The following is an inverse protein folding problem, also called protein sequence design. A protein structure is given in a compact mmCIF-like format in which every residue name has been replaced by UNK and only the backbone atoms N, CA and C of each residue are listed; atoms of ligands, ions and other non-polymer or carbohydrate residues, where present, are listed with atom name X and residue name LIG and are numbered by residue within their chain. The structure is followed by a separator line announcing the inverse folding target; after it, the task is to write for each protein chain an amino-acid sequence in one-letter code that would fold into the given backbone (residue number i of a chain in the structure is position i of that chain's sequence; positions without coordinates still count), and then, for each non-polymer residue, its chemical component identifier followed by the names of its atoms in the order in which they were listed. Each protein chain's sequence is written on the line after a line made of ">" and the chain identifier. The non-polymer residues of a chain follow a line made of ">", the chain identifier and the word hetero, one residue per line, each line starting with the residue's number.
data_IF_333859471657
#
_entry.id   IF_333859471657
#
_cell.length_a   1.000
_cell.length_b   1.000
_cell.length_c   1.000
_cell.angle_alpha   90.00
_cell.angle_beta   90.00
_cell.angle_gamma   90.00
#
_symmetry.space_group_name_H-M   'P 1'
#
loop_
_entity.id
_entity.type
_entity.pdbx_description
1 polymer ?
#
# COMPACT_ATOMS: atom_id res chain seq x y z
N UNK A 1 7.60 50.72 -12.04
CA UNK A 1 7.39 49.61 -12.94
C UNK A 1 8.65 48.55 -12.06
N UNK A 2 8.06 47.83 -11.36
CA UNK A 2 8.43 46.30 -10.82
C UNK A 2 8.56 45.29 -11.74
N UNK A 3 9.93 45.03 -11.56
CA UNK A 3 9.87 43.85 -12.32
C UNK A 3 10.02 42.23 -11.56
N UNK A 4 9.31 41.72 -11.98
CA UNK A 4 9.11 40.23 -11.92
C UNK A 4 9.91 39.36 -11.36
N UNK A 5 10.72 39.40 -10.51
CA UNK A 5 12.19 37.66 -11.50
C UNK A 5 11.33 36.83 -10.75
N UNK A 6 10.93 36.02 -12.43
CA UNK A 6 9.94 34.63 -12.37
C UNK A 6 11.83 33.63 -11.85
N UNK A 7 11.62 33.14 -10.73
CA UNK A 7 11.96 32.20 -10.35
C UNK A 7 11.95 30.82 -11.22
N UNK A 8 13.06 30.58 -11.87
CA UNK A 8 12.74 29.34 -12.96
C UNK A 8 13.26 28.21 -12.09
N UNK A 9 12.21 27.77 -11.35
CA UNK A 9 13.20 26.76 -10.13
C UNK A 9 13.12 25.28 -11.60
N UNK A 10 14.30 25.32 -11.93
CA UNK A 10 14.78 23.83 -12.92
C UNK A 10 15.99 23.48 -12.02
N UNK A 11 15.71 22.40 -11.06
CA UNK A 11 16.30 21.77 -10.45
C UNK A 11 18.02 21.60 -11.74
N UNK A 12 19.17 21.37 -11.13
CA UNK A 12 20.54 20.95 -12.01
C UNK A 12 20.42 19.38 -12.40
N UNK A 13 20.97 19.07 -13.49
CA UNK A 13 21.10 18.17 -13.45
C UNK A 13 21.50 16.57 -13.09
N UNK A 14 22.36 17.12 -12.10
CA UNK A 14 22.93 15.80 -10.83
C UNK A 14 21.91 16.30 -9.53
N UNK A 15 21.00 17.07 -9.43
CA UNK A 15 19.49 17.00 -8.43
C UNK A 15 18.42 16.38 -9.21
N UNK A 16 18.35 15.72 -10.72
CA UNK A 16 17.45 15.15 -11.07
C UNK A 16 17.24 13.66 -10.33
N UNK A 17 15.77 13.31 -10.31
CA UNK A 17 15.37 11.84 -10.05
C UNK A 17 15.94 11.27 -11.12
N UNK A 18 16.59 9.60 -10.98
CA UNK A 18 17.21 9.08 -12.07
C UNK A 18 16.21 8.53 -13.29
N UNK A 19 17.25 8.47 -14.45
CA UNK A 19 16.12 8.04 -15.20
C UNK A 19 15.76 6.55 -15.04
N UNK A 20 15.09 5.80 -15.08
CA UNK A 20 14.31 4.60 -14.72
C UNK A 20 15.37 3.58 -15.31
N UNK A 21 16.04 4.12 -16.41
CA UNK A 21 17.14 3.01 -16.86
C UNK A 21 18.46 3.13 -16.04
N UNK A 22 19.04 4.00 -15.03
CA UNK A 22 20.16 3.92 -14.34
C UNK A 22 19.98 2.80 -13.45
N UNK A 23 20.75 2.02 -13.68
CA UNK A 23 21.04 0.38 -12.68
C UNK A 23 22.19 0.48 -11.43
N UNK A 24 22.65 1.82 -11.36
CA UNK A 24 22.99 2.47 -10.13
C UNK A 24 22.21 2.85 -9.14
N UNK A 25 20.92 3.28 -9.74
CA UNK A 25 19.86 3.55 -8.42
C UNK A 25 19.32 2.34 -7.99
N UNK A 26 19.46 2.63 -6.65
CA UNK A 26 18.71 1.44 -5.94
C UNK A 26 17.23 1.49 -5.65
N UNK A 27 16.54 3.08 -5.97
CA UNK A 27 15.24 2.90 -5.77
C UNK A 27 14.70 2.15 -7.23
N UNK A 28 15.76 2.27 -8.22
CA UNK A 28 14.45 1.38 -10.02
C UNK A 28 15.73 -0.30 -9.54
N UNK A 29 16.80 -0.56 -8.75
CA UNK A 29 17.17 -1.69 -8.94
C UNK A 29 15.81 -2.47 -7.90
N UNK A 30 15.12 -1.97 -7.14
CA UNK A 30 13.79 -2.63 -6.01
C UNK A 30 12.78 -2.67 -6.97
N UNK A 31 12.53 -1.69 -7.67
CA UNK A 31 11.42 -1.60 -8.77
C UNK A 31 11.56 -2.86 -9.64
N UNK A 32 12.93 -2.79 -10.40
CA UNK A 32 13.24 -3.90 -11.30
C UNK A 32 13.08 -5.21 -10.44
N UNK A 33 13.49 -5.61 -9.96
CA UNK A 33 13.65 -6.85 -8.72
C UNK A 33 12.36 -7.29 -8.41
N UNK A 34 11.65 -6.42 -7.86
CA UNK A 34 10.30 -6.47 -7.14
C UNK A 34 9.00 -6.48 -8.40
N UNK A 35 9.60 -5.92 -9.68
CA UNK A 35 8.35 -6.30 -10.45
C UNK A 35 7.22 -7.36 -10.49
N UNK A 36 7.63 -8.52 -10.58
CA UNK A 36 6.95 -9.60 -10.11
C UNK A 36 6.21 -9.48 -9.47
N UNK A 37 6.82 -9.63 -7.68
CA UNK A 37 5.73 -9.55 -6.87
C UNK A 37 4.76 -8.28 -6.63
N UNK A 38 5.41 -6.88 -7.10
CA UNK A 38 4.63 -5.98 -7.48
C UNK A 38 3.29 -5.99 -8.31
N UNK A 39 3.46 -6.57 -9.27
CA UNK A 39 2.53 -7.42 -9.97
C UNK A 39 1.38 -8.27 -9.77
N UNK A 40 1.55 -9.29 -8.85
CA UNK A 40 1.02 -10.23 -8.21
C UNK A 40 0.05 -9.44 -6.68
N UNK A 41 0.79 -8.81 -6.18
CA UNK A 41 0.59 -8.27 -4.76
C UNK A 41 -0.59 -7.27 -5.11
N UNK A 42 -0.38 -6.25 -6.18
CA UNK A 42 -1.34 -5.22 -6.65
C UNK A 42 -2.76 -5.74 -7.12
N UNK A 43 -2.71 -6.96 -7.80
CA UNK A 43 -4.05 -7.57 -8.84
C UNK A 43 -4.70 -7.84 -7.41
N UNK A 44 -3.66 -8.77 -6.45
CA UNK A 44 -4.46 -9.06 -5.07
C UNK A 44 -5.09 -8.12 -4.30
N UNK A 45 -4.49 -6.97 -3.87
CA UNK A 45 -4.89 -5.93 -3.37
C UNK A 45 -6.36 -5.14 -3.71
N UNK A 46 -6.11 -5.33 -5.27
CA UNK A 46 -7.15 -4.32 -5.86
C UNK A 46 -8.26 -5.46 -5.97
N UNK A 47 -8.17 -6.32 -5.93
CA UNK A 47 -9.72 -7.99 -5.90
C UNK A 47 -10.18 -7.63 -4.05
N UNK A 48 -9.27 -7.86 -3.29
CA UNK A 48 -9.51 -7.47 -1.71
C UNK A 48 -9.80 -6.36 -1.84
N UNK A 49 -9.41 -5.12 -1.72
CA UNK A 49 -10.06 -4.05 -1.48
C UNK A 49 -11.57 -3.78 -2.30
N UNK A 50 -11.47 -4.29 -3.63
CA UNK A 50 -13.47 -3.94 -4.04
C UNK A 50 -14.02 -5.01 -3.25
N UNK A 51 -13.42 -5.99 -2.53
CA UNK A 51 -14.80 -6.88 -1.69
C UNK A 51 -14.80 -6.40 -0.03
N UNK A 52 -13.61 -5.54 0.50
CA UNK A 52 -13.92 -5.10 1.98
C UNK A 52 -14.45 -3.59 1.69
N UNK A 53 -14.58 -2.62 0.24
CA UNK A 53 -15.20 -1.75 0.22
C UNK A 53 -16.59 -2.07 0.60
N UNK A 54 -17.33 -3.30 0.23
CA UNK A 54 -18.65 -3.63 0.71
C UNK A 54 -18.62 -4.47 1.80
N UNK A 55 -17.97 -4.15 2.71
CA UNK A 55 -18.02 -4.41 3.94
C UNK A 55 -17.05 -3.91 5.12
N UNK A 56 -17.56 -2.71 6.05
CA UNK A 56 -16.89 -1.92 6.76
C UNK A 56 -15.97 -2.56 7.77
N UNK A 57 -16.54 -3.98 8.38
CA UNK A 57 -16.00 -4.40 9.51
C UNK A 57 -14.71 -5.00 8.91
N UNK A 58 -14.60 -5.33 7.45
CA UNK A 58 -13.43 -5.84 6.98
C UNK A 58 -12.54 -5.09 6.16
N UNK A 59 -12.61 -3.83 5.93
CA UNK A 59 -12.03 -2.76 5.84
C UNK A 59 -11.29 -2.10 6.69
N UNK A 60 -11.62 -1.84 8.05
CA UNK A 60 -11.21 -1.25 9.21
C UNK A 60 -10.59 -2.59 9.68
N UNK A 61 -10.76 -3.76 9.51
CA UNK A 61 -9.60 -4.89 10.31
C UNK A 61 -8.08 -4.81 9.56
N UNK A 62 -8.23 -4.90 7.29
CA UNK A 62 -7.71 -4.34 6.95
C UNK A 62 -6.78 -2.82 6.76
N UNK A 63 -7.28 -2.21 7.56
CA UNK A 63 -6.31 -0.77 8.12
C UNK A 63 -6.29 -0.94 9.25
N UNK A 64 -6.47 -1.52 10.29
CA UNK A 64 -5.89 -2.53 11.52
C UNK A 64 -4.91 -2.71 10.94
N UNK A 65 -4.48 -3.74 10.24
CA UNK A 65 -3.36 -4.59 10.09
C UNK A 65 -2.21 -3.58 9.86
N UNK A 66 -2.49 -2.97 8.44
CA UNK A 66 -1.35 -2.33 8.40
C UNK A 66 -0.77 -1.19 9.44
N UNK A 67 -1.87 -0.81 9.78
CA UNK A 67 -1.61 0.38 10.81
C UNK A 67 -0.30 0.07 11.98
N UNK A 68 -0.57 -1.48 12.33
CA UNK A 68 0.28 -1.59 13.19
C UNK A 68 1.75 -1.57 12.37
N UNK A 69 1.80 -2.02 10.83
CA UNK A 69 2.94 -2.65 10.45
C UNK A 69 4.05 -0.62 10.07
N UNK A 70 2.85 0.19 9.79
CA UNK A 70 3.15 1.62 9.69
C UNK A 70 4.12 2.14 10.55
N UNK A 71 2.96 1.77 12.55
CA UNK A 71 3.51 2.42 13.35
C UNK A 71 5.04 1.20 13.85
N UNK A 72 5.05 0.36 13.53
CA UNK A 72 6.34 -0.22 13.80
C UNK A 72 7.37 0.33 12.99
N UNK A 73 7.15 0.76 11.96
CA UNK A 73 8.44 0.53 11.08
C UNK A 73 8.77 2.28 11.52
N UNK A 74 8.00 3.08 11.92
CA UNK A 74 7.65 4.92 12.29
C UNK A 74 8.95 4.32 14.04
N UNK A 75 8.28 3.98 14.19
CA UNK A 75 8.65 3.93 15.75
C UNK A 75 10.62 3.44 15.73
N UNK A 76 10.58 2.37 14.92
CA UNK A 76 12.11 2.00 14.92
C UNK A 76 13.22 3.02 13.80
N UNK A 77 12.28 3.34 12.84
CA UNK A 77 13.02 4.62 12.23
C UNK A 77 13.36 5.97 13.22
N UNK A 78 12.20 6.17 14.32
CA UNK A 78 12.74 7.28 15.02
C UNK A 78 13.54 6.89 16.02
N UNK A 79 13.71 5.56 16.52
CA UNK A 79 14.29 5.60 17.46
C UNK A 79 16.08 5.11 17.09
N UNK A 80 16.18 4.87 15.79
CA UNK A 80 17.48 4.65 14.50
C UNK A 80 17.71 6.12 14.34
N UNK A 81 16.73 7.40 14.10
CA UNK A 81 17.58 8.39 13.97
C UNK A 81 18.10 8.86 15.43
N UNK A 82 17.19 8.71 16.35
CA UNK A 82 17.49 9.51 17.94
C UNK A 82 18.87 8.52 18.35
N UNK A 83 19.17 7.36 17.88
CA UNK A 83 20.29 6.88 18.75
C UNK A 83 21.64 6.91 18.00
N UNK A 84 21.89 8.33 17.26
CA UNK A 84 22.99 8.92 16.98
C UNK A 84 24.08 8.04 16.53
N UNK A 85 23.57 6.57 15.20
CA UNK A 85 24.42 5.82 15.21
C UNK A 85 24.86 6.42 13.33
N UNK A 86 25.75 5.83 13.03
CA UNK A 86 26.35 5.85 11.38
C UNK A 86 25.29 6.36 10.55
N UNK A 87 23.76 5.77 10.87
CA UNK A 87 22.77 5.44 9.84
C UNK A 87 21.60 6.67 9.77
N UNK A 88 21.72 7.20 11.42
CA UNK A 88 20.68 8.70 12.12
C UNK A 88 21.07 9.80 10.81
N UNK A 89 21.65 10.20 10.36
CA UNK A 89 21.43 11.52 9.62
C UNK A 89 21.11 10.99 8.59
N UNK A 90 21.61 10.05 7.31
CA UNK A 90 20.40 9.20 6.18
C UNK A 90 19.40 9.17 6.46
N UNK A 91 19.28 8.50 7.26
CA UNK A 91 17.48 8.40 7.69
C UNK A 91 16.74 9.76 7.64
N UNK A 92 17.46 10.71 8.68
CA UNK A 92 16.53 11.47 9.47
C UNK A 92 16.72 12.55 7.76
N UNK A 93 17.86 12.34 7.24
CA UNK A 93 17.25 13.23 6.21
C UNK A 93 16.20 12.44 4.47
N UNK A 94 16.43 11.48 4.39
CA UNK A 94 15.03 10.88 3.87
C UNK A 94 13.74 11.00 4.37
N UNK A 95 13.83 10.78 5.66
CA UNK A 95 12.82 11.06 6.07
C UNK A 95 11.21 12.41 6.09
N UNK A 96 10.34 12.21 5.71
CA UNK A 96 9.66 13.40 5.34
C UNK A 96 8.70 13.30 6.56
N UNK A 97 8.13 14.18 7.74
CA UNK A 97 6.77 13.61 8.47
C UNK A 97 5.87 14.04 8.06
N UNK A 98 5.33 14.60 6.40
CA UNK A 98 4.43 14.85 5.69
C UNK A 98 3.80 13.22 5.38
N UNK A 99 5.14 12.07 5.10
CA UNK A 99 4.42 11.44 4.74
C UNK A 99 4.10 10.01 5.97
N UNK A 100 4.30 10.70 7.27
CA UNK A 100 3.84 9.92 8.52
C UNK A 100 2.64 9.26 8.57
N UNK A 101 2.47 7.99 8.67
CA UNK A 101 1.24 7.02 8.01
C UNK A 101 0.61 6.69 9.33
N UNK A 102 1.06 6.75 10.81
CA UNK A 102 0.80 5.81 12.08
C UNK A 102 -0.22 6.96 12.72
N UNK A 103 -0.16 8.29 12.44
CA UNK A 103 -1.22 9.03 13.04
C UNK A 103 -2.54 8.81 12.41
N UNK A 104 -1.81 9.02 11.03
CA UNK A 104 -3.43 8.76 10.05
C UNK A 104 -4.40 7.57 9.71
N UNK A 105 -4.10 6.65 10.11
CA UNK A 105 -3.80 5.75 10.62
C UNK A 105 -5.24 5.46 11.68
N UNK A 106 -4.21 5.75 12.40
CA UNK A 106 -5.07 5.94 14.04
C UNK A 106 -6.32 6.70 13.80
N UNK A 107 -6.55 8.17 13.31
CA UNK A 107 -7.66 8.72 13.05
C UNK A 107 -8.60 8.24 12.06
N UNK A 108 -8.58 7.24 11.36
CA UNK A 108 -9.20 6.96 10.35
C UNK A 108 -9.33 5.67 11.03
N UNK A 109 -8.78 4.70 12.03
CA UNK A 109 -9.11 3.65 13.11
C UNK A 109 -10.16 4.17 14.23
N UNK A 110 -10.05 5.00 14.82
CA UNK A 110 -11.03 5.83 15.70
C UNK A 110 -12.29 6.35 15.05
N UNK A 111 -12.30 6.86 13.56
CA UNK A 111 -13.77 6.77 12.97
C UNK A 111 -14.26 6.01 12.87
N UNK A 112 -13.14 4.36 12.22
CA UNK A 112 -14.35 3.52 11.60
C UNK A 112 -14.72 2.40 12.94
N UNK A 113 -14.12 2.38 14.48
CA UNK A 113 -14.28 1.98 15.41
C UNK A 113 -14.80 2.70 16.62
N UNK A 114 -15.66 3.99 16.18
CA UNK A 114 -16.49 4.46 16.75
C UNK A 114 -15.94 5.11 18.03
N UNK A 115 -14.72 5.88 18.16
CA UNK A 115 -13.78 6.32 19.10
C UNK A 115 -13.09 4.66 19.97
N UNK A 116 -13.19 3.73 19.96
CA UNK A 116 -12.84 3.06 21.06
C UNK A 116 -11.38 2.04 20.32
N UNK A 117 -10.44 2.64 20.88
CA UNK A 117 -9.14 2.64 20.71
C UNK A 117 -8.96 0.93 21.32
N UNK A 118 -9.25 0.29 22.18
CA UNK A 118 -9.64 -1.01 22.82
C UNK A 118 -9.74 -2.18 21.84
N UNK A 119 -10.56 -2.00 20.64
CA UNK A 119 -10.62 -2.75 19.23
C UNK A 119 -9.33 -2.63 18.74
N UNK A 120 -8.52 -1.85 18.37
CA UNK A 120 -7.76 -2.02 17.12
C UNK A 120 -6.29 -1.57 17.83
N UNK A 121 -6.14 -1.18 19.21
CA UNK A 121 -4.85 -0.87 19.25
C UNK A 121 -3.99 -2.34 19.63
N UNK A 122 -4.63 -3.74 19.51
CA UNK A 122 -3.82 -5.02 20.14
C UNK A 122 -3.84 -5.74 18.20
N UNK A 123 -2.61 -6.20 18.26
CA UNK A 123 -2.73 -6.91 16.54
C UNK A 123 -3.01 -8.15 17.14
N UNK A 124 -4.33 -8.88 16.46
CA UNK A 124 -4.88 -9.77 16.43
C UNK A 124 -4.51 -11.14 14.96
N UNK A 125 -3.74 -10.54 14.52
CA UNK A 125 -3.58 -11.35 12.79
C UNK A 125 -1.90 -11.83 13.00
N UNK A 126 -1.69 -13.32 13.39
CA UNK A 126 -0.43 -13.90 13.32
C UNK A 126 0.19 -13.80 11.95
N UNK A 127 -0.09 -13.40 10.97
CA UNK A 127 1.19 -13.13 10.04
C UNK A 127 1.26 -11.47 9.72
N UNK A 128 0.40 -10.50 10.43
CA UNK A 128 1.06 -9.28 10.86
C UNK A 128 1.66 -9.67 11.83
N UNK A 129 1.12 -9.91 12.84
CA UNK A 129 2.63 -10.00 14.13
C UNK A 129 3.84 -10.66 14.04
N UNK A 130 4.15 -11.68 12.92
CA UNK A 130 5.23 -12.06 12.48
C UNK A 130 5.72 -10.88 11.91
N UNK A 131 5.10 -10.49 11.04
CA UNK A 131 5.68 -9.47 9.87
C UNK A 131 6.51 -7.91 11.03
N UNK A 132 5.44 -7.65 11.81
CA UNK A 132 6.13 -6.50 12.65
C UNK A 132 7.49 -7.14 13.67
N UNK A 133 7.81 -8.44 14.05
CA UNK A 133 8.25 -8.34 14.78
C UNK A 133 9.86 -9.23 13.68
N UNK A 134 9.37 -9.73 12.37
CA UNK A 134 10.49 -9.48 11.90
C UNK A 134 10.93 -7.48 11.44
N UNK A 135 10.44 -6.88 11.30
CA UNK A 135 11.23 -5.39 11.07
C UNK A 135 11.61 -5.03 12.48
N UNK A 136 11.07 -5.66 13.47
CA UNK A 136 11.87 -5.34 14.45
C UNK A 136 12.89 -5.79 14.68
N UNK A 137 13.51 -6.51 14.64
CA UNK A 137 14.79 -7.74 15.00
C UNK A 137 15.47 -7.22 13.88
N UNK A 138 14.99 -7.19 12.04
CA UNK A 138 15.52 -7.17 10.95
C UNK A 138 16.35 -5.63 11.29
N UNK A 139 15.54 -4.76 12.06
CA UNK A 139 16.10 -3.62 12.07
C UNK A 139 16.86 -2.83 12.61
N UNK A 140 16.46 -3.78 14.09
CA UNK A 140 17.91 -3.90 15.07
C UNK A 140 18.94 -3.75 14.89
N UNK A 141 18.80 -5.09 13.99
CA UNK A 141 20.47 -6.02 13.31
C UNK A 141 20.87 -5.03 12.56
N UNK A 142 20.35 -4.38 11.41
CA UNK A 142 20.69 -3.68 10.33
C UNK A 142 19.82 -2.23 10.00
N UNK A 143 19.90 -1.44 10.97
CA UNK A 143 19.44 -0.13 10.64
C UNK A 143 19.10 0.34 9.25
N UNK A 144 19.77 0.09 8.18
CA UNK A 144 19.73 0.42 6.57
C UNK A 144 18.41 0.15 6.09
N UNK A 145 18.12 -1.20 6.49
CA UNK A 145 17.05 -2.19 6.08
C UNK A 145 15.56 -1.28 5.83
N UNK A 146 15.57 -0.29 7.07
CA UNK A 146 14.27 0.74 7.16
C UNK A 146 14.43 1.22 5.57
N UNK A 147 15.38 1.55 4.82
CA UNK A 147 15.38 2.01 3.24
C UNK A 147 14.22 1.24 3.00
N UNK A 148 14.45 -0.04 2.84
CA UNK A 148 13.14 -0.53 2.07
C UNK A 148 12.06 -0.82 2.27
N UNK A 149 11.80 -0.38 3.40
CA UNK A 149 10.60 0.31 3.91
C UNK A 149 9.85 1.24 3.45
N UNK A 150 10.42 2.02 3.85
CA UNK A 150 10.52 3.73 3.47
C UNK A 150 10.16 3.76 2.04
N UNK A 151 10.76 2.91 0.63
CA UNK A 151 11.05 2.56 -0.37
C UNK A 151 9.57 1.94 -0.79
N UNK A 152 9.07 0.76 -0.59
CA UNK A 152 7.70 -0.05 -0.89
C UNK A 152 6.72 0.24 -0.12
N UNK A 153 6.83 0.72 1.65
CA UNK A 153 5.35 1.32 1.85
C UNK A 153 5.01 2.26 1.13
N UNK A 154 5.80 3.53 1.33
CA UNK A 154 5.41 4.69 1.56
C UNK A 154 5.21 5.28 -0.04
N UNK A 155 6.05 4.71 -1.18
CA UNK A 155 5.99 5.15 -2.71
C UNK A 155 4.68 4.28 -2.94
N UNK A 156 4.06 3.49 -2.47
CA UNK A 156 2.98 2.70 -3.07
C UNK A 156 1.60 3.56 -2.67
N UNK A 157 1.94 4.30 -2.03
CA UNK A 157 1.11 5.71 -0.98
C UNK A 157 0.79 6.34 -2.23
N UNK A 158 2.13 7.00 -3.06
CA UNK A 158 1.67 8.19 -3.76
C UNK A 158 1.17 7.60 -4.94
N UNK A 159 1.38 6.33 -5.26
CA UNK A 159 0.52 5.73 -6.87
C UNK A 159 -0.71 5.26 -6.14
N UNK A 160 -0.29 4.13 -5.80
CA UNK A 160 -1.88 2.92 -5.34
C UNK A 160 -2.58 3.50 -4.61
N UNK A 161 -2.02 4.56 -3.98
CA UNK A 161 -2.81 5.17 -2.51
C UNK A 161 -3.85 6.22 -3.13
N UNK A 162 -3.78 6.87 -4.40
CA UNK A 162 -4.62 7.98 -4.91
C UNK A 162 -5.82 7.23 -5.58
N UNK A 163 -5.41 5.83 -6.33
CA UNK A 163 -6.60 5.09 -7.03
C UNK A 163 -7.56 4.40 -5.85
N UNK A 164 -6.66 4.38 -4.29
CA UNK A 164 -7.43 3.38 -3.28
C UNK A 164 -8.15 4.45 -2.79
N UNK A 165 -7.60 5.68 -2.51
CA UNK A 165 -8.77 6.90 -1.53
C UNK A 165 -9.49 6.78 -3.02
N UNK A 166 -9.66 7.19 -4.34
CA UNK A 166 -10.79 7.33 -5.25
C UNK A 166 -11.71 6.48 -4.65
N UNK A 167 -11.15 4.92 -4.47
CA UNK A 167 -11.90 4.06 -4.41
C UNK A 167 -12.96 3.85 -3.56
N UNK A 168 -12.19 4.18 -1.88
CA UNK A 168 -13.10 4.13 -0.95
C UNK A 168 -13.64 5.49 -0.60
N UNK A 169 -13.67 6.43 -1.39
CA UNK A 169 -14.31 7.81 -1.39
C UNK A 169 -15.73 7.81 -2.19
N UNK A 170 -15.50 6.94 -2.93
CA UNK A 170 -17.04 6.19 -3.79
C UNK A 170 -17.73 5.38 -3.04
N UNK A 171 -17.29 4.48 -1.94
CA UNK A 171 -17.80 3.10 -1.17
C UNK A 171 -19.00 3.56 -0.62
N UNK A 172 -20.31 3.10 -0.93
CA UNK A 172 -21.33 3.09 -0.68
C UNK A 172 -21.35 2.53 1.01
N UNK A 173 -21.90 3.03 1.37
CA UNK A 173 -22.33 1.95 3.20
C UNK A 173 -20.70 2.07 3.64
N UNK A 174 -19.75 2.52 3.34
CA UNK A 174 -18.97 2.12 3.46
C UNK A 174 -18.69 2.68 5.31
N UNK A 175 -19.06 4.00 4.87
CA UNK A 175 -18.62 5.11 6.20
C UNK A 175 -19.37 4.60 7.09
N UNK A 176 -19.02 5.05 8.43
CA UNK A 176 -20.00 5.04 10.07
C UNK A 176 -20.94 6.48 9.58
N UNK A 177 -22.20 6.30 9.99
CA UNK A 177 -23.27 8.07 9.73
C UNK A 177 -22.99 8.67 10.94
N UNK A 178 -22.55 9.51 10.38
CA UNK A 178 -22.22 10.71 11.73
C UNK A 178 -23.20 11.80 11.34
N UNK A 179 -24.56 12.75 12.47
CA UNK A 179 -25.39 13.57 12.08
C UNK A 179 -24.69 15.03 12.20
N UNK A 180 -25.52 15.77 11.25
CA UNK A 180 -24.71 16.90 11.08
C UNK A 180 -23.59 17.24 10.09
N UNK A 181 -23.49 16.27 9.62
CA UNK A 181 -22.22 16.36 8.76
C UNK A 181 -22.30 15.75 7.43
N UNK A 182 -21.82 16.52 6.13
CA UNK A 182 -22.17 16.05 5.35
C UNK A 182 -21.61 14.92 4.61
N UNK A 183 -21.96 14.44 3.59
CA UNK A 183 -21.10 13.24 2.87
C UNK A 183 -19.49 13.27 2.87
N UNK A 184 -19.34 14.64 1.95
CA UNK A 184 -18.02 15.42 1.68
C UNK A 184 -16.99 15.37 3.40
N UNK A 185 -17.26 15.65 4.16
CA UNK A 185 -16.80 15.75 5.45
C UNK A 185 -16.68 14.47 6.39
N UNK A 186 -17.09 13.39 6.10
CA UNK A 186 -17.95 11.89 6.49
C UNK A 186 -16.20 11.09 5.77
N UNK A 187 -16.41 11.56 4.40
CA UNK A 187 -15.21 11.07 3.52
C UNK A 187 -14.06 11.54 4.39
N UNK A 188 -13.88 12.73 4.38
CA UNK A 188 -12.24 13.24 5.08
C UNK A 188 -12.33 12.41 6.30
N UNK A 189 -13.28 12.21 7.23
CA UNK A 189 -12.79 11.96 8.63
C UNK A 189 -12.63 10.16 8.52
N UNK A 190 -12.52 9.76 7.67
CA UNK A 190 -12.26 7.96 7.30
C UNK A 190 -11.21 7.72 6.16
N UNK A 191 -10.73 9.32 5.19
CA UNK A 191 -9.37 8.62 4.37
C UNK A 191 -8.31 9.56 4.58
N UNK A 192 -7.79 9.39 6.12
CA UNK A 192 -6.44 10.12 6.22
C UNK A 192 -5.62 9.45 5.89
N UNK A 193 -5.38 8.45 6.05
CA UNK A 193 -4.27 7.53 6.02
C UNK A 193 -3.91 7.69 4.32
N UNK A 194 -5.12 7.68 3.30
CA UNK A 194 -4.50 7.76 2.39
C UNK A 194 -4.26 9.19 1.53
N UNK A 195 -4.60 10.01 2.18
CA UNK A 195 -4.07 11.61 2.11
C UNK A 195 -3.11 12.17 2.70
N UNK A 196 -2.15 12.76 1.89
CA UNK A 196 -1.42 13.69 2.33
C UNK A 196 -1.30 15.16 2.37
N UNK A 197 -1.08 15.76 3.64
CA UNK A 197 -1.41 17.25 4.00
C UNK A 197 -0.25 18.16 3.18
N UNK A 198 -0.47 18.10 2.08
CA UNK A 198 0.70 18.95 1.23
C UNK A 198 -0.61 19.72 -0.01
N UNK A 199 0.24 20.70 -0.14
CA UNK A 199 -0.10 21.44 -1.36
C UNK A 199 0.28 20.70 -2.41
N UNK A 200 1.15 20.07 -3.07
CA UNK A 200 1.70 18.94 -4.04
C UNK A 200 1.80 17.75 -4.10
N UNK A 201 1.19 16.75 -3.82
CA UNK A 201 1.46 15.75 -3.37
C UNK A 201 2.84 14.95 -4.73
N UNK A 202 2.70 15.21 -5.77
CA UNK A 202 3.77 15.20 -7.10
C UNK A 202 4.83 15.77 -6.69
N UNK A 203 5.18 16.74 -5.96
CA UNK A 203 6.31 17.42 -5.72
C UNK A 203 6.98 17.06 -4.59
N UNK A 204 6.22 16.45 -3.40
CA UNK A 204 6.80 15.46 -2.21
C UNK A 204 6.63 14.54 -3.04
N UNK A 205 6.47 13.51 -3.63
CA UNK A 205 6.47 12.02 -4.48
C UNK A 205 8.43 12.51 -4.99
N UNK A 206 8.35 13.43 -5.90
CA UNK A 206 9.20 13.58 -6.73
C UNK A 206 11.11 14.54 -6.03
N UNK A 207 10.71 15.11 -4.75
CA UNK A 207 11.43 15.49 -3.92
C UNK A 207 11.83 13.94 -2.95
N UNK A 208 10.84 13.66 -2.87
CA UNK A 208 11.56 12.23 -1.85
C UNK A 208 12.18 10.93 -2.53
N UNK A 209 11.95 10.65 -4.02
CA UNK A 209 12.48 10.09 -4.67
C UNK A 209 14.13 10.57 -4.98
N UNK A 210 14.41 11.98 -4.96
CA UNK A 210 15.63 12.35 -5.13
C UNK A 210 16.23 12.16 -3.98
N UNK A 211 15.78 12.47 -3.06
CA UNK A 211 16.20 12.52 -1.95
C UNK A 211 17.01 11.12 -1.41
N UNK A 212 16.09 10.13 -1.48
CA UNK A 212 16.34 8.96 -1.38
C UNK A 212 17.57 8.41 -2.53
N UNK A 213 17.43 8.90 -3.49
CA UNK A 213 18.34 8.33 -4.72
C UNK A 213 19.71 8.64 -4.35
N UNK A 214 19.76 9.87 -3.56
CA UNK A 214 21.12 10.84 -3.99
C UNK A 214 21.90 10.47 -2.60
N UNK A 215 21.17 10.11 -1.33
CA UNK A 215 21.45 9.52 0.07
C UNK A 215 21.93 7.97 -0.16
N UNK A 216 21.20 7.48 -1.08
CA UNK A 216 21.33 5.78 -0.96
C UNK A 216 22.71 5.28 -2.01
N UNK A 217 22.79 6.34 -3.04
CA UNK A 217 24.00 5.79 -4.11
C UNK A 217 25.08 5.62 -3.70
N UNK A 218 25.82 6.68 -2.42
CA UNK A 218 26.63 6.60 -1.88
C UNK A 218 27.16 6.41 -0.49
N UNK A 219 26.03 6.49 0.29
CA UNK A 219 25.97 6.15 1.47
C UNK A 219 25.62 4.94 1.61
N UNK A 220 25.72 3.52 1.07
CA UNK A 220 25.34 2.02 1.11
C UNK A 220 26.21 1.32 0.24
N UNK A 221 27.24 0.55 0.77
CA UNK A 221 27.49 -0.52 -0.02
C UNK A 221 27.03 -1.11 -0.96
N UNK A 222 27.62 -2.22 -1.73
CA UNK A 222 26.55 -2.81 -2.84
C UNK A 222 26.23 -4.05 -2.34
N UNK A 223 26.67 -4.64 -1.38
CA UNK A 223 26.19 -5.49 -0.50
C UNK A 223 24.92 -5.33 0.44
N UNK A 224 25.31 -3.97 0.86
CA UNK A 224 24.16 -3.19 1.45
C UNK A 224 22.24 -2.90 0.78
N UNK A 225 22.95 -2.75 -0.58
CA UNK A 225 22.30 -2.61 -1.44
C UNK A 225 21.06 -3.90 -1.97
N UNK A 226 21.97 -4.72 -1.81
CA UNK A 226 21.58 -5.90 -2.04
C UNK A 226 20.20 -6.57 -1.39
N UNK A 227 21.24 -6.28 -0.15
CA UNK A 227 20.06 -6.79 1.15
C UNK A 227 18.52 -5.78 1.37
N UNK A 228 19.15 -4.96 0.97
CA UNK A 228 17.76 -3.84 0.91
C UNK A 228 16.55 -4.03 -0.01
N UNK A 229 17.19 -4.97 -1.60
CA UNK A 229 16.66 -5.39 -2.33
C UNK A 229 15.69 -6.76 -2.10
N UNK A 230 16.62 -7.21 -1.49
CA UNK A 230 15.94 -8.83 -0.57
C UNK A 230 14.80 -8.54 0.20
N UNK A 231 15.42 -7.56 1.19
CA UNK A 231 13.99 -7.04 2.33
C UNK A 231 12.70 -6.67 1.36
N UNK A 232 13.02 -5.76 0.71
CA UNK A 232 12.15 -5.33 -0.32
C UNK A 232 11.45 -6.23 -1.12
N UNK A 233 11.98 -7.50 -1.25
CA UNK A 233 10.90 -8.92 -1.70
C UNK A 233 10.40 -9.10 -0.33
N UNK A 234 11.07 -9.45 0.35
CA UNK A 234 10.27 -10.07 1.40
C UNK A 234 8.86 -8.88 1.75
N UNK A 235 9.24 -7.53 2.01
CA UNK A 235 8.02 -7.02 2.76
C UNK A 235 6.50 -6.87 1.20
N UNK A 236 6.86 -7.43 -0.01
CA UNK A 236 6.09 -7.88 -0.84
C UNK A 236 5.76 -9.12 -0.84
N UNK A 237 6.26 -10.20 -0.10
CA UNK A 237 5.47 -11.44 0.17
C UNK A 237 4.51 -11.23 1.38
N UNK A 238 5.03 -10.95 3.00
CA UNK A 238 4.28 -10.31 4.36
C UNK A 238 3.08 -9.51 3.48
N UNK A 239 3.14 -8.57 2.78
CA UNK A 239 1.94 -7.81 2.34
C UNK A 239 1.44 -8.82 1.80
N UNK A 240 1.58 -9.62 0.68
CA UNK A 240 0.70 -10.46 -0.09
C UNK A 240 -0.16 -11.58 1.52
N UNK A 241 0.77 -11.66 2.27
CA UNK A 241 0.56 -12.93 3.23
C UNK A 241 -1.00 -11.94 4.40
N UNK A 242 -0.13 -10.96 4.70
CA UNK A 242 -1.36 -10.14 5.49
C UNK A 242 -2.79 -9.89 4.62
N UNK A 243 -2.86 -9.39 3.49
CA UNK A 243 -3.95 -9.36 3.08
C UNK A 243 -4.62 -10.79 2.92
N UNK A 244 -4.12 -11.90 2.55
CA UNK A 244 -4.16 -13.09 2.45
C UNK A 244 -5.04 -13.43 3.88
N UNK A 245 -4.43 -13.51 5.03
CA UNK A 245 -4.78 -13.34 6.21
C UNK A 245 -6.34 -12.86 6.81
N UNK A 246 -6.32 -12.04 6.23
CA UNK A 246 -7.43 -10.54 6.48
C UNK A 246 -8.55 -11.76 5.73
N UNK A 247 -8.77 -12.02 4.55
CA UNK A 247 -10.04 -13.22 3.66
C UNK A 247 -9.94 -13.84 4.75
N UNK A 248 -8.59 -14.83 4.93
CA UNK A 248 -9.15 -15.88 5.73
C UNK A 248 -9.78 -15.90 7.36
N UNK A 249 -9.74 -15.09 8.01
CA UNK A 249 -10.19 -14.10 8.79
C UNK A 249 -11.58 -13.96 8.62
N UNK A 250 -11.99 -13.92 7.49
CA UNK A 250 -13.36 -13.18 7.12
C UNK A 250 -14.01 -14.18 6.23
N UNK A 251 -13.40 -15.56 6.29
CA UNK A 251 -14.07 -16.30 5.46
C UNK A 251 -15.55 -16.75 5.24
N UNK A 252 -16.17 -16.96 6.44
CA UNK A 252 -17.25 -17.41 6.70
C UNK A 252 -18.03 -15.86 6.67
N UNK A 253 -17.94 -14.60 6.81
CA UNK A 253 -18.72 -13.75 6.39
C UNK A 253 -18.35 -12.91 5.37
N UNK A 254 -17.77 -13.40 4.31
CA UNK A 254 -16.96 -13.43 3.12
C UNK A 254 -18.10 -14.18 1.33
N UNK A 255 -18.23 -15.70 2.15
CA UNK A 255 -18.53 -16.57 1.80
C UNK A 255 -20.00 -16.87 1.43
N UNK A 256 -20.41 -15.67 2.80
CA UNK A 256 -22.20 -15.04 2.46
C UNK A 256 -22.79 -14.08 1.39
N UNK A 257 -21.65 -13.57 0.46
CA UNK A 257 -21.68 -12.97 0.06
C UNK A 257 -21.98 -12.42 -1.06
N UNK A 258 -22.94 -12.41 -2.08
CA UNK A 258 -22.78 -12.63 -3.46
C UNK A 258 -21.69 -12.09 -4.43
N UNK A 259 -21.27 -10.82 -4.19
CA UNK A 259 -19.88 -10.45 -4.66
C UNK A 259 -18.46 -11.38 -4.34
N UNK A 260 -18.54 -11.97 -3.39
CA UNK A 260 -17.44 -12.83 -3.43
C UNK A 260 -17.13 -13.80 -3.96
N UNK A 261 -18.76 -14.76 -3.82
CA UNK A 261 -18.71 -15.45 -4.77
C UNK A 261 -18.82 -15.76 -6.32
N UNK A 262 -19.58 -14.46 -6.92
CA UNK A 262 -19.32 -13.90 -8.07
C UNK A 262 -17.56 -13.79 -8.45
N UNK A 263 -17.26 -13.49 -7.79
CA UNK A 263 -15.39 -12.96 -7.87
C UNK A 263 -14.87 -14.39 -7.98
N UNK A 264 -14.96 -15.21 -7.07
CA UNK A 264 -13.84 -16.42 -6.70
C UNK A 264 -14.60 -17.55 -7.55
N UNK A 265 -15.75 -17.58 -8.27
CA UNK A 265 -16.22 -18.83 -8.83
C UNK A 265 -16.93 -18.19 -10.09
N UNK A 266 -17.46 -16.82 -10.48
CA UNK A 266 -17.92 -16.53 -11.50
C UNK A 266 -17.56 -16.91 -12.62
N UNK A 267 -16.15 -17.67 -13.00
CA UNK A 267 -15.31 -18.03 -14.01
C UNK A 267 -15.89 -19.52 -14.42
N UNK A 268 -16.46 -20.31 -13.32
CA UNK A 268 -17.00 -21.44 -13.53
C UNK A 268 -18.51 -21.67 -14.32
N UNK A 269 -18.67 -20.76 -13.41
CA UNK A 269 -20.35 -20.46 -14.36
C UNK A 269 -20.37 -19.57 -15.74
N UNK A 270 -19.71 -19.10 -16.12
CA UNK A 270 -19.20 -18.16 -17.33
C UNK A 270 -18.68 -20.12 -18.35
N UNK A 271 -18.06 -20.53 -17.83
CA UNK A 271 -17.21 -22.04 -18.33
C UNK A 271 -18.73 -22.72 -18.92
N UNK A 272 -19.55 -22.98 -17.67
CA UNK A 272 -21.13 -23.60 -18.08
C UNK A 272 -21.60 -23.45 -18.88
N UNK A 273 -21.74 -21.95 -18.87
CA UNK A 273 -22.52 -21.12 -20.09
C UNK A 273 -21.78 -21.04 -21.82
N UNK A 274 -20.64 -21.57 -21.54
CA UNK A 274 -20.04 -21.64 -22.63
C UNK A 274 -20.27 -22.66 -23.13
N UNK A 275 -19.98 -23.89 -22.45
CA UNK A 275 -20.18 -25.11 -22.86
C UNK A 275 -21.63 -25.45 -23.26
N UNK A 276 -22.42 -25.10 -22.26
CA UNK A 276 -23.88 -25.13 -22.84
C UNK A 276 -24.46 -24.33 -24.49
N UNK A 277 -23.79 -23.36 -24.40
CA UNK A 277 -24.01 -22.81 -25.73
C UNK A 277 -23.50 -23.45 -26.46
N UNK A 278 -22.15 -24.47 -26.95
CA UNK A 278 -21.84 -25.17 -27.61
C UNK A 278 -22.82 -26.44 -28.07
N UNK A 279 -23.29 -27.20 -26.80
CA UNK A 279 -23.30 -28.58 -27.07
C UNK A 279 -25.38 -27.71 -27.77
N UNK A 280 -25.78 -26.56 -27.26
CA UNK A 280 -26.57 -26.04 -28.34
C UNK A 280 -26.48 -25.99 -29.53
N UNK A 281 -25.51 -25.22 -30.05
CA UNK A 281 -25.24 -24.96 -31.51
C UNK A 281 -24.68 -26.47 -31.63
N UNK A 282 -23.97 -27.25 -31.92
CA UNK A 282 -23.98 -28.65 -32.19
C UNK A 282 -24.97 -29.41 -32.13
N UNK A 283 -25.51 -29.32 -31.41
CA UNK A 283 -27.15 -30.34 -31.57
C UNK A 283 -27.66 -29.52 -32.52
N UNK A 284 -28.18 -27.83 -32.52
CA UNK A 284 -28.51 -27.51 -33.99
C UNK A 284 -27.93 -27.83 -35.10
N UNK A 285 -26.75 -27.89 -35.27
CA UNK A 285 -25.76 -28.64 -36.62
C UNK A 285 -26.31 -29.93 -36.78
N UNK A 286 -26.21 -30.58 -35.94
CA UNK A 286 -26.60 -31.98 -36.12
C UNK A 286 -27.79 -32.23 -36.45
N UNK A 287 -29.06 -31.44 -36.04
CA UNK A 287 -30.65 -31.55 -36.77
C UNK A 287 -30.45 -31.25 -37.83
N UNK A 288 -29.94 -30.07 -38.32
CA UNK A 288 -29.99 -29.63 -39.66
C UNK A 288 -29.57 -30.44 -40.38
N UNK A 289 -28.17 -31.51 -40.34
CA UNK A 289 -27.41 -31.95 -41.26
C UNK A 289 -28.25 -33.60 -41.27
N UNK A 290 -29.07 -33.68 -40.49
CA UNK A 290 -29.90 -35.05 -40.50
C UNK A 290 -31.45 -34.97 -40.78
N UNK A 291 -31.84 -33.49 -41.06
CA UNK A 291 -33.25 -33.34 -41.82
C UNK A 291 -33.15 -31.89 -42.90
#
# INVERSE_FOLDING_TARGET
>A
MAQTSGATTKLAQHEAVPAPTDVGALANRINKETRTLHNKIDKMMTLKLALALRDPKIYRQGLQSFYHVFATVERCLTQQINANNEWSDMLNEIWKPEIARTEKCEQDLMFYYDDNREKFEKPIMPEQIEFVNHIVKSVHDKPYLLLAYLHVMYLALFAGGRIMRSSISRATGLFPQKNGLSHEEIVKLGTNFFTFDVADENLLRLVYKRDYELLTRSGLTEEQKLEVIEESKYIFEQNGKCVSELERHNLVRLSRKWSYIAATKGYYVLMALLVLAVVYYVRRLVVHAMF
#
